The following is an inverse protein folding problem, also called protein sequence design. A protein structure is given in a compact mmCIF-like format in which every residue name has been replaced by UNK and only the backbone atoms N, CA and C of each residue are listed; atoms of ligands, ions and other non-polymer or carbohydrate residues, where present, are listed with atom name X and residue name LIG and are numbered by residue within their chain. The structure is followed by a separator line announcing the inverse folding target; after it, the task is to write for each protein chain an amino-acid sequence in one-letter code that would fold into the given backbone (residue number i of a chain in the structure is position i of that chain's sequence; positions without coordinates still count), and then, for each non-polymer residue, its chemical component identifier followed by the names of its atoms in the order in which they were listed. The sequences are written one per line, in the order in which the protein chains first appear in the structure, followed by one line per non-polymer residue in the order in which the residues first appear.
data_IF_928797206524
#
_entry.id   IF_928797206524
#
_cell.length_a   1.000
_cell.length_b   1.000
_cell.length_c   1.000
_cell.angle_alpha   90.00
_cell.angle_beta   90.00
_cell.angle_gamma   90.00
#
_symmetry.space_group_name_H-M   'P 1'
#
loop_
_entity.id
_entity.type
_entity.pdbx_description
1 polymer ?
#
# COMPACT_ATOMS: atom_id res chain seq x y z
N UNK A 1 -46.35 70.85 -20.13
CA UNK A 1 -46.68 69.51 -20.59
C UNK A 1 -45.88 68.74 -20.17
N UNK A 2 -46.66 67.45 -19.73
CA UNK A 2 -47.20 65.86 -19.92
C UNK A 2 -45.80 65.47 -21.13
N UNK A 3 -46.02 64.28 -20.72
CA UNK A 3 -46.28 63.35 -20.04
C UNK A 3 -45.00 61.98 -19.38
N UNK A 4 -44.57 61.13 -18.66
CA UNK A 4 -45.14 59.74 -18.56
C UNK A 4 -44.86 59.00 -20.04
N UNK A 5 -43.83 58.28 -19.20
CA UNK A 5 -44.07 56.58 -19.39
C UNK A 5 -43.36 55.70 -19.03
N UNK A 6 -43.52 55.11 -17.84
CA UNK A 6 -43.07 54.26 -16.77
C UNK A 6 -43.37 52.48 -17.38
N UNK A 7 -42.55 51.60 -17.40
CA UNK A 7 -42.45 50.28 -17.36
C UNK A 7 -41.02 49.43 -16.62
N UNK A 8 -40.86 49.02 -15.41
CA UNK A 8 -40.87 47.86 -14.89
C UNK A 8 -40.36 46.53 -15.41
N UNK A 9 -39.79 45.80 -14.39
CA UNK A 9 -39.85 44.21 -14.07
C UNK A 9 -38.69 44.35 -15.28
N UNK A 10 -37.78 43.30 -15.16
CA UNK A 10 -37.69 42.26 -13.86
C UNK A 10 -35.79 41.81 -13.73
N UNK A 11 -35.69 40.87 -12.73
CA UNK A 11 -33.93 40.52 -11.89
C UNK A 11 -33.76 39.45 -12.67
N UNK A 12 -32.56 39.44 -13.16
CA UNK A 12 -31.86 38.39 -13.90
C UNK A 12 -31.25 37.72 -12.67
N UNK A 13 -32.03 36.39 -12.33
CA UNK A 13 -30.92 35.19 -12.33
C UNK A 13 -30.96 34.40 -12.84
N UNK A 14 -29.31 34.32 -12.91
CA UNK A 14 -28.76 33.44 -13.90
C UNK A 14 -28.31 32.22 -12.55
N UNK A 15 -28.78 31.64 -12.72
CA UNK A 15 -28.01 30.66 -12.02
C UNK A 15 -27.48 29.76 -13.03
N UNK A 16 -25.71 29.78 -13.03
CA UNK A 16 -25.20 28.82 -13.85
C UNK A 16 -24.65 27.85 -12.68
N UNK A 17 -24.30 26.75 -13.00
CA UNK A 17 -23.90 25.45 -12.47
C UNK A 17 -22.41 25.59 -12.48
N UNK A 18 -21.77 25.54 -11.22
CA UNK A 18 -20.09 25.46 -11.32
C UNK A 18 -20.10 23.85 -11.49
N UNK A 19 -20.05 23.79 -12.92
CA UNK A 19 -19.73 22.22 -12.90
C UNK A 19 -18.02 22.00 -12.76
N UNK A 20 -17.59 21.74 -11.37
CA UNK A 20 -16.07 21.61 -11.83
C UNK A 20 -15.68 20.48 -12.35
N UNK A 21 -15.05 20.95 -13.33
CA UNK A 21 -14.88 20.25 -14.72
C UNK A 21 -13.08 19.51 -13.78
N UNK A 22 -13.50 18.53 -13.33
CA UNK A 22 -12.11 17.68 -12.58
C UNK A 22 -11.20 17.38 -13.87
N UNK A 23 -10.23 18.45 -14.23
CA UNK A 23 -9.32 18.23 -14.69
C UNK A 23 -8.82 16.93 -15.04
N UNK A 24 -8.13 16.30 -15.76
CA UNK A 24 -7.37 14.52 -15.32
C UNK A 24 -6.27 14.77 -14.85
N UNK A 25 -5.82 14.30 -14.08
CA UNK A 25 -4.73 13.83 -13.05
C UNK A 25 -3.40 13.54 -13.84
N UNK A 26 -2.35 14.66 -14.09
CA UNK A 26 -1.40 14.45 -14.86
C UNK A 26 -0.13 13.81 -14.44
N UNK A 27 -0.80 13.11 -13.70
CA UNK A 27 0.14 11.95 -12.50
C UNK A 27 0.63 10.24 -12.94
N UNK A 28 -0.07 10.25 -13.77
CA UNK A 28 0.30 9.01 -14.39
C UNK A 28 0.96 9.07 -16.00
N UNK A 29 0.86 9.56 -16.70
CA UNK A 29 2.40 10.19 -18.29
C UNK A 29 3.26 10.62 -17.45
N UNK A 30 3.42 11.39 -16.48
CA UNK A 30 4.84 11.92 -15.23
C UNK A 30 5.65 10.59 -14.80
N UNK A 31 4.80 9.69 -13.76
CA UNK A 31 5.24 8.43 -13.74
C UNK A 31 5.80 7.60 -14.57
N UNK A 32 5.07 7.24 -15.65
CA UNK A 32 5.07 6.63 -16.55
C UNK A 32 6.52 7.10 -17.89
N UNK A 33 6.55 8.31 -17.61
CA UNK A 33 7.91 9.38 -18.52
C UNK A 33 9.01 9.26 -17.26
N UNK A 34 9.24 9.39 -16.09
CA UNK A 34 9.73 9.06 -14.89
C UNK A 34 10.31 7.30 -15.23
N UNK A 35 9.82 6.61 -15.42
CA UNK A 35 9.95 5.29 -15.40
C UNK A 35 10.55 4.95 -16.96
N UNK A 36 10.07 5.66 -18.05
CA UNK A 36 10.87 5.68 -19.45
C UNK A 36 12.11 6.29 -19.45
N UNK A 37 12.33 7.27 -18.47
CA UNK A 37 13.98 7.53 -18.24
C UNK A 37 14.89 7.46 -17.71
N UNK A 38 14.82 6.04 -17.05
CA UNK A 38 15.57 5.24 -16.13
C UNK A 38 15.50 3.85 -16.31
N UNK A 39 15.71 3.03 -17.71
CA UNK A 39 15.89 1.99 -17.58
C UNK A 39 15.24 0.91 -16.66
N UNK A 40 13.87 1.06 -16.19
CA UNK A 40 13.26 -0.27 -15.43
C UNK A 40 12.61 -0.79 -17.00
N UNK A 41 12.44 -1.85 -16.86
CA UNK A 41 11.97 -3.19 -17.46
C UNK A 41 10.49 -2.54 -17.43
N UNK A 42 10.28 -2.74 -18.70
CA UNK A 42 8.46 -2.96 -18.73
C UNK A 42 7.89 -4.00 -17.65
N UNK A 43 6.57 -3.61 -16.84
CA UNK A 43 5.52 -4.65 -16.26
C UNK A 43 5.30 -4.91 -17.24
N UNK A 44 5.38 -6.57 -16.65
CA UNK A 44 4.53 -8.32 -17.40
C UNK A 44 2.12 -7.45 -17.34
N UNK A 45 2.34 -7.63 -18.62
CA UNK A 45 1.01 -8.19 -19.01
C UNK A 45 0.31 -9.07 -17.90
N UNK A 46 -1.03 -8.13 -17.28
CA UNK A 46 -1.92 -9.40 -16.81
C UNK A 46 -2.74 -9.89 -17.78
N UNK A 47 -3.14 -11.40 -17.51
CA UNK A 47 -3.92 -12.20 -18.13
C UNK A 47 -4.94 -11.92 -17.45
N UNK A 48 -6.04 -10.95 -18.78
CA UNK A 48 -7.43 -10.65 -18.19
C UNK A 48 -8.34 -11.48 -18.88
N UNK A 49 -9.15 -11.79 -17.60
CA UNK A 49 -10.13 -12.64 -18.18
C UNK A 49 -11.65 -12.56 -17.35
N UNK A 50 -12.96 -11.90 -18.32
CA UNK A 50 -14.23 -11.42 -17.96
C UNK A 50 -13.94 -9.74 -17.89
N UNK A 51 -14.97 -9.42 -16.42
CA UNK A 51 -15.30 -7.27 -16.92
C UNK A 51 -15.02 -7.10 -15.10
N UNK A 52 -14.37 -5.94 -15.48
CA UNK A 52 -14.11 -5.59 -14.03
C UNK A 52 -15.04 -5.59 -13.01
N UNK A 53 -15.06 -5.55 -11.75
CA UNK A 53 -15.93 -5.60 -10.39
C UNK A 53 -15.82 -4.82 -9.59
N UNK A 54 -16.30 -4.06 -8.70
CA UNK A 54 -15.81 -3.46 -7.81
C UNK A 54 -15.51 -4.23 -6.17
N UNK A 55 -14.25 -4.49 -6.01
CA UNK A 55 -13.90 -4.91 -4.90
C UNK A 55 -14.58 -4.50 -3.65
N UNK A 56 -14.90 -5.11 -2.49
CA UNK A 56 -15.56 -5.08 -1.26
C UNK A 56 -14.30 -5.61 -0.05
N UNK A 57 -13.38 -4.96 0.69
CA UNK A 57 -12.79 -5.50 1.41
C UNK A 57 -13.74 -6.14 2.62
N UNK A 58 -12.96 -7.33 2.68
CA UNK A 58 -13.54 -8.11 3.93
C UNK A 58 -12.21 -7.62 5.31
N UNK A 59 -12.54 -6.81 6.68
CA UNK A 59 -11.53 -6.51 7.45
C UNK A 59 -11.08 -7.70 7.86
N UNK A 60 -11.48 -8.72 8.25
CA UNK A 60 -10.93 -9.76 8.57
C UNK A 60 -10.56 -9.92 10.05
N UNK A 61 -9.96 -11.21 10.56
CA UNK A 61 -9.68 -10.92 11.96
C UNK A 61 -8.14 -11.62 12.38
N UNK A 62 -7.34 -10.62 12.69
CA UNK A 62 -5.79 -11.10 12.81
C UNK A 62 -6.10 -12.82 12.99
N UNK A 63 -5.25 -13.69 13.03
CA UNK A 63 -4.87 -14.56 12.87
C UNK A 63 -3.73 -15.37 14.00
N UNK A 64 -3.12 -14.65 14.87
CA UNK A 64 -2.49 -14.55 15.59
C UNK A 64 -2.83 -13.29 16.76
N UNK A 65 -2.18 -13.31 17.62
CA UNK A 65 -1.80 -12.22 19.02
C UNK A 65 -0.89 -11.57 18.53
N UNK A 66 0.03 -12.10 17.81
CA UNK A 66 1.44 -11.00 17.06
C UNK A 66 0.61 -9.95 15.87
N UNK A 67 0.06 -10.70 14.87
CA UNK A 67 -0.67 -10.03 14.38
C UNK A 67 -1.76 -8.80 14.44
N UNK A 68 -2.47 -9.06 16.04
CA UNK A 68 -3.52 -8.51 16.33
C UNK A 68 -2.67 -7.39 16.87
N UNK A 69 -1.67 -7.66 17.86
CA UNK A 69 -0.93 -6.58 17.90
C UNK A 69 -0.27 -5.24 17.66
N UNK A 70 0.33 -5.96 16.09
CA UNK A 70 0.61 -4.97 15.25
C UNK A 70 -0.56 -4.69 14.46
N UNK A 71 -1.68 -5.06 14.38
CA UNK A 71 -2.47 -4.26 13.69
C UNK A 71 -3.00 -3.10 14.24
N UNK A 72 -3.33 -3.46 15.47
CA UNK A 72 -4.01 -2.64 16.70
C UNK A 72 -3.26 -1.04 16.50
N UNK A 73 -1.89 -1.79 16.81
CA UNK A 73 -0.93 0.03 16.62
C UNK A 73 -0.93 0.74 14.71
N UNK A 74 -1.33 0.04 14.21
CA UNK A 74 -1.16 0.23 12.63
C UNK A 74 -2.74 1.10 13.15
N UNK A 75 -3.69 1.08 13.55
CA UNK A 75 -5.00 2.11 13.24
C UNK A 75 -4.87 3.15 14.73
N UNK A 76 -4.30 2.64 15.72
CA UNK A 76 -3.66 3.67 16.73
C UNK A 76 -3.24 4.82 15.84
N UNK A 77 -1.79 4.61 15.10
CA UNK A 77 -0.95 5.27 14.58
C UNK A 77 -2.35 5.89 13.41
N UNK A 78 -2.75 5.61 12.45
CA UNK A 78 -3.62 6.19 11.77
C UNK A 78 -4.45 7.07 12.41
N UNK A 79 -4.94 6.73 13.25
CA UNK A 79 -5.95 7.67 14.26
C UNK A 79 -5.69 8.71 14.87
N UNK A 80 -4.29 8.48 15.42
CA UNK A 80 -2.87 10.00 16.01
C UNK A 80 -2.14 10.76 15.16
N UNK A 81 -2.41 9.97 13.76
CA UNK A 81 -1.05 10.85 12.95
C UNK A 81 -1.87 12.42 12.55
N UNK A 82 -0.79 13.11 12.94
CA UNK A 82 -1.21 14.44 11.77
C UNK A 82 0.14 14.75 11.07
N UNK A 83 0.95 14.79 11.38
CA UNK A 83 1.91 14.87 10.52
C UNK A 83 2.86 13.32 10.44
N UNK A 84 2.68 13.01 8.92
CA UNK A 84 3.10 11.66 8.28
C UNK A 84 3.84 12.14 7.22
N UNK A 85 5.38 11.58 6.84
CA UNK A 85 6.22 11.93 6.28
C UNK A 85 7.13 10.46 5.91
N UNK A 86 7.84 10.28 4.36
CA UNK A 86 8.04 9.31 4.38
C UNK A 86 10.01 10.06 4.63
N UNK A 87 10.42 9.26 5.30
CA UNK A 87 12.09 9.99 5.47
C UNK A 87 12.65 8.14 6.20
N UNK A 88 13.72 7.82 5.18
CA UNK A 88 15.18 7.61 5.38
C UNK A 88 15.68 7.76 7.42
N UNK A 89 15.39 8.42 7.51
CA UNK A 89 15.58 8.61 9.03
C UNK A 89 14.51 8.38 10.00
N UNK A 90 13.98 7.14 11.18
CA UNK A 90 13.02 7.71 12.19
C UNK A 90 13.23 8.51 13.05
N UNK A 91 11.99 9.13 13.25
CA UNK A 91 11.62 10.34 13.67
C UNK A 91 10.05 10.08 14.22
N UNK A 92 9.80 9.51 15.90
CA UNK A 92 8.10 9.73 16.09
C UNK A 92 8.15 10.36 17.17
N UNK A 93 7.08 11.25 17.20
CA UNK A 93 6.38 11.92 18.18
C UNK A 93 4.52 11.43 18.26
N UNK A 94 4.91 10.35 19.22
CA UNK A 94 2.69 10.12 19.53
C UNK A 94 2.19 11.57 19.84
N UNK A 95 2.38 11.90 21.13
CA UNK A 95 2.45 13.42 21.60
C UNK A 95 1.62 14.27 20.90
N UNK A 96 2.83 14.51 19.70
CA UNK A 96 2.75 15.48 18.59
C UNK A 96 1.78 15.01 17.28
N UNK A 97 1.29 13.85 17.32
CA UNK A 97 0.98 12.92 16.10
C UNK A 97 2.13 13.03 15.37
N UNK A 98 3.21 12.76 15.29
CA UNK A 98 4.70 12.61 14.54
C UNK A 98 4.53 11.54 13.70
N UNK A 99 4.89 11.05 12.94
CA UNK A 99 5.50 9.66 12.41
C UNK A 99 6.27 9.90 10.45
N UNK A 100 7.37 9.93 11.13
CA UNK A 100 8.41 10.05 10.23
C UNK A 100 9.44 8.46 9.83
N UNK A 101 8.85 8.15 9.06
CA UNK A 101 10.06 6.38 8.70
C UNK A 101 9.51 7.03 7.37
N UNK A 102 10.47 5.61 6.72
CA UNK A 102 10.50 4.91 5.61
C UNK A 102 9.41 3.49 6.14
N UNK A 103 9.23 2.68 4.66
CA UNK A 103 8.80 1.43 5.02
C UNK A 103 9.27 0.36 6.19
N UNK A 104 10.57 0.09 5.86
CA UNK A 104 11.41 -0.10 6.83
C UNK A 104 11.57 0.01 8.65
N UNK A 105 11.70 1.30 8.25
CA UNK A 105 11.48 1.92 9.55
C UNK A 105 10.28 2.23 10.44
N UNK A 106 9.27 2.17 9.63
CA UNK A 106 7.95 1.98 10.12
C UNK A 106 7.72 0.74 11.31
N UNK A 107 8.18 -0.59 10.10
CA UNK A 107 8.23 -1.68 10.35
C UNK A 107 8.75 -2.34 11.68
N UNK A 108 10.18 -1.73 11.58
CA UNK A 108 11.40 -1.94 12.59
C UNK A 108 10.97 -1.30 13.88
N UNK A 109 10.26 -0.08 14.07
CA UNK A 109 9.90 0.96 14.99
C UNK A 109 8.29 0.11 15.99
N UNK A 110 7.45 -0.52 14.65
CA UNK A 110 6.55 -0.95 15.17
C UNK A 110 6.75 -2.18 16.20
N UNK A 111 7.55 -3.65 15.31
CA UNK A 111 8.39 -4.85 15.55
C UNK A 111 8.62 -4.17 17.29
N UNK A 112 9.53 -3.68 17.66
CA UNK A 112 10.27 -3.35 18.93
C UNK A 112 8.63 -3.17 19.59
N UNK A 113 7.64 -2.51 19.54
CA UNK A 113 6.72 -2.47 20.82
C UNK A 113 5.50 -3.64 20.71
N UNK A 114 5.50 -3.65 19.30
CA UNK A 114 4.75 -5.67 19.61
C UNK A 114 5.33 -7.05 19.51
N UNK A 115 6.11 -7.02 19.25
CA UNK A 115 7.06 -8.35 18.84
C UNK A 115 8.38 -7.97 18.62
N UNK A 116 8.70 -8.27 19.96
CA UNK A 116 10.42 -7.59 20.03
C UNK A 116 11.47 -8.70 19.84
N UNK A 117 10.75 -9.95 20.37
CA UNK A 117 11.56 -11.17 20.11
C UNK A 117 11.34 -11.27 18.43
N UNK A 118 10.69 -11.16 17.44
CA UNK A 118 10.40 -11.51 16.01
C UNK A 118 11.79 -10.60 15.27
N UNK A 119 11.82 -9.02 15.65
CA UNK A 119 12.65 -8.66 15.59
C UNK A 119 14.03 -8.40 16.01
N UNK A 120 14.06 -8.84 16.51
CA UNK A 120 15.66 -9.75 17.14
C UNK A 120 15.98 -10.74 16.25
N UNK A 121 15.73 -11.31 15.51
CA UNK A 121 15.62 -12.93 14.89
C UNK A 121 16.05 -12.23 13.34
N UNK A 122 15.98 -10.86 13.20
CA UNK A 122 16.09 -10.32 11.79
C UNK A 122 18.01 -9.98 11.85
N UNK A 123 18.19 -10.15 13.23
CA UNK A 123 19.85 -9.81 13.14
C UNK A 123 20.54 -9.17 12.52
N UNK A 124 20.16 -7.98 12.42
CA UNK A 124 20.65 -6.67 11.50
C UNK A 124 20.12 -5.20 12.71
N UNK A 125 21.27 -4.23 12.48
CA UNK A 125 20.92 -2.72 13.37
C UNK A 125 19.98 -2.10 12.85
N UNK A 126 19.67 -1.94 11.31
CA UNK A 126 18.70 -1.64 11.18
C UNK A 126 18.34 -2.65 10.08
N UNK A 127 17.17 -3.19 10.16
CA UNK A 127 16.61 -4.40 8.67
C UNK A 127 15.81 -3.30 7.75
N UNK A 128 15.74 -4.14 6.87
CA UNK A 128 15.39 -3.59 5.47
C UNK A 128 14.68 -4.18 4.94
N UNK A 129 13.43 -3.65 4.26
CA UNK A 129 12.60 -4.69 3.17
C UNK A 129 13.35 -6.33 3.17
N UNK A 130 14.41 -6.13 2.44
CA UNK A 130 15.02 -7.70 2.34
C UNK A 130 15.34 -8.62 2.78
N UNK A 131 15.71 -7.84 4.21
CA UNK A 131 15.83 -9.13 5.20
C UNK A 131 14.93 -9.06 6.01
N UNK A 132 13.81 -8.61 6.08
CA UNK A 132 12.09 -9.26 6.21
C UNK A 132 11.45 -10.21 5.26
N UNK A 133 11.96 -10.12 3.75
CA UNK A 133 11.91 -11.40 2.90
C UNK A 133 12.61 -12.69 3.29
N UNK A 134 13.76 -11.97 3.95
CA UNK A 134 14.98 -13.71 4.12
C UNK A 134 14.68 -14.29 5.62
N UNK A 135 14.08 -13.53 6.62
CA UNK A 135 13.49 -13.86 7.78
C UNK A 135 12.34 -14.87 7.50
N UNK A 136 11.41 -14.46 6.67
CA UNK A 136 9.83 -14.91 6.51
C UNK A 136 9.96 -16.26 5.65
N UNK A 137 11.22 -15.97 4.30
CA UNK A 137 11.52 -17.53 3.91
C UNK A 137 11.67 -18.44 4.55
N UNK A 138 12.39 -18.54 5.64
CA UNK A 138 13.17 -18.66 6.62
C UNK A 138 12.29 -19.80 7.50
N UNK A 139 11.23 -19.09 7.64
CA UNK A 139 10.22 -19.35 8.36
C UNK A 139 9.29 -20.02 7.78
N UNK A 140 9.09 -21.84 9.07
CA UNK A 140 8.10 -22.68 9.22
C UNK A 140 6.97 -22.36 8.25
N UNK A 141 6.25 -23.04 7.83
CA UNK A 141 4.47 -22.32 7.24
C UNK A 141 3.22 -23.39 8.17
N UNK A 142 3.93 -24.12 8.51
CA UNK A 142 2.99 -24.79 9.67
C UNK A 142 2.96 -24.59 11.11
N UNK A 143 3.95 -23.63 11.62
CA UNK A 143 3.66 -22.97 12.80
C UNK A 143 5.20 -21.96 12.88
N UNK A 144 4.41 -21.42 14.19
CA UNK A 144 5.59 -20.29 14.48
C UNK A 144 6.87 -20.83 15.03
N UNK A 145 8.03 -20.25 14.86
CA UNK A 145 9.40 -20.19 15.26
C UNK A 145 9.80 -18.80 15.05
N UNK A 146 10.42 -18.97 16.93
CA UNK A 146 11.05 -17.66 16.97
C UNK A 146 10.80 -16.29 16.53
N UNK A 147 9.10 -16.50 16.32
CA UNK A 147 8.18 -15.01 16.40
C UNK A 147 7.68 -14.93 14.61
N UNK A 148 8.03 -15.47 13.91
CA UNK A 148 7.71 -15.75 12.60
C UNK A 148 7.32 -17.12 11.99
N UNK A 149 5.72 -17.39 11.15
CA UNK A 149 5.68 -18.16 10.48
C UNK A 149 5.54 -17.67 9.24
N UNK A 150 5.61 -18.29 8.00
CA UNK A 150 5.29 -17.84 6.39
C UNK A 150 4.11 -18.58 6.40
N UNK A 151 3.48 -17.73 5.62
CA UNK A 151 2.07 -17.55 4.73
C UNK A 151 2.35 -17.98 3.67
N UNK A 152 2.16 -19.10 3.07
CA UNK A 152 2.57 -19.60 1.67
C UNK A 152 1.85 -19.56 0.21
N UNK A 153 0.12 -19.21 0.80
CA UNK A 153 -0.61 -18.78 -0.13
C UNK A 153 -1.76 -17.79 0.12
N UNK A 154 -1.83 -17.06 -1.02
CA UNK A 154 -2.26 -15.55 -0.52
C UNK A 154 -3.72 -15.62 -0.21
N UNK A 155 -4.63 -16.99 -0.62
CA UNK A 155 -5.82 -16.70 0.62
C UNK A 155 -5.52 -17.49 1.68
N UNK A 156 -4.76 -17.77 2.30
CA UNK A 156 -4.34 -17.59 3.54
C UNK A 156 -3.97 -16.37 4.42
N UNK A 157 -3.32 -15.56 3.85
CA UNK A 157 -3.16 -14.21 4.15
C UNK A 157 -4.64 -13.40 4.70
N UNK A 158 -3.90 -13.28 6.12
CA UNK A 158 -4.98 -12.51 7.04
C UNK A 158 -4.72 -11.05 7.44
N UNK A 159 -5.69 -10.33 7.94
CA UNK A 159 -5.31 -8.74 8.55
C UNK A 159 -4.25 -8.86 9.73
N UNK A 160 -3.50 -8.04 9.74
CA UNK A 160 -1.88 -7.79 10.47
C UNK A 160 -0.84 -8.68 10.20
N UNK A 161 -1.04 -9.51 9.17
CA UNK A 161 0.41 -10.22 8.60
C UNK A 161 1.07 -8.60 8.17
N UNK A 162 2.18 -9.07 7.53
CA UNK A 162 3.06 -8.62 6.60
C UNK A 162 3.76 -9.36 5.98
N UNK A 163 3.41 -8.47 4.52
CA UNK A 163 4.24 -8.35 2.98
C UNK A 163 5.40 -7.96 3.60
N UNK A 164 6.30 -8.25 2.32
CA UNK A 164 7.58 -8.21 1.81
C UNK A 164 7.78 -8.53 0.68
N UNK A 165 8.47 -7.85 0.05
CA UNK A 165 9.16 -8.21 -1.20
C UNK A 165 10.93 -7.22 -1.46
N UNK A 166 11.05 -8.46 -2.47
CA UNK A 166 12.73 -7.59 -3.15
C UNK A 166 12.72 -7.01 -3.92
N UNK A 167 13.31 -5.87 -4.44
CA UNK A 167 13.62 -5.19 -5.54
C UNK A 167 13.64 -5.75 -6.78
N UNK A 168 13.25 -5.86 -8.13
CA UNK A 168 12.85 -6.79 -8.72
C UNK A 168 14.58 -6.94 -9.56
N UNK A 169 14.88 -8.28 -9.74
CA UNK A 169 16.43 -8.69 -9.96
C UNK A 169 16.57 -7.88 -11.12
N UNK A 170 16.01 -7.85 -11.94
CA UNK A 170 16.45 -7.16 -13.70
C UNK A 170 16.32 -5.55 -13.50
N UNK A 171 16.18 -4.72 -12.09
CA UNK A 171 16.02 -3.25 -12.65
C UNK A 171 17.56 -3.06 -11.73
N UNK A 172 17.76 -1.34 -12.62
CA UNK A 172 19.15 -1.27 -12.26
C UNK A 172 19.37 -1.03 -10.98
N UNK A 173 20.64 -1.31 -10.33
CA UNK A 173 21.15 -1.73 -8.95
C UNK A 173 21.29 0.47 -8.60
N UNK A 174 20.73 -0.16 -7.38
CA UNK A 174 20.53 1.11 -6.30
C UNK A 174 20.06 1.26 -4.99
N UNK A 175 19.54 2.65 -4.64
CA UNK A 175 19.35 1.77 -3.14
C UNK A 175 17.53 1.55 -2.53
N UNK A 176 17.17 1.20 -3.29
CA UNK A 176 16.10 0.60 -3.23
C UNK A 176 16.28 -1.14 -3.04
N UNK A 177 15.86 -1.33 -1.33
CA UNK A 177 16.06 -2.91 -0.97
C UNK A 177 15.05 -3.83 -1.38
N UNK A 178 13.69 -3.22 -1.97
CA UNK A 178 11.79 -3.68 -1.98
C UNK A 178 11.47 -3.25 -0.90
N UNK A 179 10.22 -3.48 -0.56
CA UNK A 179 9.11 -2.59 0.56
C UNK A 179 8.65 -3.95 1.68
N UNK A 180 8.30 -3.30 2.29
CA UNK A 180 7.29 -4.15 3.49
C UNK A 180 6.30 -3.13 4.22
N UNK A 181 5.10 -3.68 4.31
CA UNK A 181 3.92 -3.32 4.97
C UNK A 181 3.55 -4.28 5.77
N UNK A 182 2.46 -3.60 6.33
CA UNK A 182 0.54 -4.88 6.89
C UNK A 182 -0.09 -4.92 6.25
N UNK A 183 -0.49 -5.88 6.39
CA UNK A 183 -1.92 -6.77 5.22
C UNK A 183 -2.99 -5.89 6.80
N UNK A 184 -4.01 -5.18 5.79
CA UNK A 184 -4.96 -4.39 6.96
C UNK A 184 -6.28 -4.92 6.95
N UNK A 185 -6.86 -6.09 5.70
CA UNK A 185 -7.77 -6.61 5.86
C UNK A 185 -7.49 -7.48 4.64
N UNK A 186 -8.42 -8.68 4.67
CA UNK A 186 -8.79 -9.86 3.81
C UNK A 186 -8.20 -9.63 2.15
N UNK A 187 -7.40 -10.88 1.67
CA UNK A 187 -7.43 -10.40 0.34
C UNK A 187 -8.53 -10.71 -0.44
N UNK A 188 -8.83 -9.69 -1.25
CA UNK A 188 -9.44 -10.31 -2.14
C UNK A 188 -9.25 -10.37 -3.73
N UNK A 189 -9.78 -11.89 -4.16
CA UNK A 189 -9.13 -11.99 -5.41
C UNK A 189 -9.65 -11.25 -6.73
N UNK A 190 -8.82 -10.58 -7.29
CA UNK A 190 -9.62 -9.87 -8.57
C UNK A 190 -10.44 -11.10 -9.62
N UNK A 191 -11.38 -10.52 -9.78
CA UNK A 191 -12.42 -11.63 -10.51
C UNK A 191 -11.98 -11.50 -12.19
N UNK A 192 -11.00 -10.66 -12.19
CA UNK A 192 -10.98 -10.10 -14.06
C UNK A 192 -9.56 -10.39 -14.52
N UNK A 193 -8.50 -10.86 -13.13
CA UNK A 193 -7.25 -10.63 -13.82
C UNK A 193 -7.15 -12.11 -13.13
N UNK A 194 -6.56 -13.22 -14.04
CA UNK A 194 -6.10 -14.90 -13.50
C UNK A 194 -4.66 -14.62 -11.97
N UNK A 195 -4.96 -15.12 -11.70
CA UNK A 195 -4.03 -15.19 -10.18
C UNK A 195 -4.45 -13.61 -9.74
N UNK A 196 -4.60 -12.87 -9.39
CA UNK A 196 -4.15 -11.83 -9.19
C UNK A 196 -5.29 -11.59 -7.82
N UNK A 197 -4.62 -11.23 -6.57
CA UNK A 197 -5.42 -11.00 -5.66
C UNK A 197 -5.25 -9.20 -5.28
N UNK A 198 -6.04 -8.52 -5.13
CA UNK A 198 -5.98 -6.38 -4.18
C UNK A 198 -5.66 -7.18 -2.90
N UNK A 199 -4.88 -6.09 -2.18
CA UNK A 199 -4.80 -6.47 -0.64
C UNK A 199 -4.93 -4.59 -0.18
N UNK A 200 -5.58 -4.11 1.02
CA UNK A 200 -5.79 -3.67 1.40
C UNK A 200 -4.43 -3.23 2.62
N UNK A 201 -3.40 -2.53 2.53
CA UNK A 201 -2.50 -2.78 3.09
C UNK A 201 -1.95 -0.89 4.39
N UNK A 202 -1.55 -0.98 5.32
CA UNK A 202 -0.93 0.00 5.92
C UNK A 202 0.40 -0.02 5.62
N UNK A 203 0.90 1.30 5.03
CA UNK A 203 2.19 1.62 4.31
C UNK A 203 3.03 2.37 4.77
N UNK A 204 4.24 2.93 4.56
CA UNK A 204 5.21 4.07 4.60
C UNK A 204 5.59 4.52 3.25
N UNK A 205 5.29 5.22 2.42
CA UNK A 205 6.01 5.26 0.93
C UNK A 205 6.31 6.37 0.63
N UNK A 206 6.66 6.58 -0.62
CA UNK A 206 7.07 7.87 -0.92
C UNK A 206 5.87 8.12 -2.15
N UNK A 207 5.00 7.06 -2.51
CA UNK A 207 4.18 7.29 -3.91
C UNK A 207 2.75 6.66 -3.52
N UNK A 208 1.97 7.40 -3.78
CA UNK A 208 0.58 6.81 -3.46
C UNK A 208 0.25 5.46 -3.92
N UNK A 209 -1.05 4.82 -3.49
CA UNK A 209 -1.46 3.61 -3.69
C UNK A 209 -3.23 3.50 -4.81
N UNK A 210 -3.31 2.80 -5.14
CA UNK A 210 -4.95 3.22 -5.27
C UNK A 210 -5.40 3.17 -4.00
N UNK A 211 -7.09 3.46 -4.09
CA UNK A 211 -7.33 4.08 -2.83
C UNK A 211 -6.80 4.76 -1.69
N UNK A 212 -5.86 5.34 -2.19
CA UNK A 212 -4.90 5.76 -1.34
C UNK A 212 -5.38 6.90 -0.06
N UNK A 213 -5.30 6.60 0.96
CA UNK A 213 -6.22 7.62 2.49
C UNK A 213 -5.33 8.48 2.76
N UNK A 214 -3.75 8.89 1.95
CA UNK A 214 -3.16 10.65 2.18
C UNK A 214 -3.96 11.28 0.86
N UNK A 215 -3.67 12.48 1.16
CA UNK A 215 -4.46 13.29 0.24
C UNK A 215 -3.51 13.60 -1.41
N UNK A 216 -3.91 13.48 -2.25
CA UNK A 216 -3.72 12.77 -3.67
C UNK A 216 -1.82 13.65 -4.31
N UNK A 217 -1.90 15.07 -4.09
CA UNK A 217 -0.56 15.81 -4.29
C UNK A 217 0.76 16.26 -3.63
N UNK A 218 0.33 15.45 -1.92
CA UNK A 218 1.48 15.90 -1.62
C UNK A 218 1.70 14.38 -0.63
N UNK A 219 0.82 13.46 -0.75
CA UNK A 219 0.80 12.35 0.29
C UNK A 219 2.38 11.29 0.53
N UNK A 220 3.18 11.27 1.24
CA UNK A 220 4.49 10.89 1.95
C UNK A 220 3.58 10.34 2.78
N UNK A 221 4.73 8.72 3.47
CA UNK A 221 4.55 8.82 4.98
C UNK A 221 3.50 7.54 4.98
N UNK A 222 3.37 7.56 6.41
CA UNK A 222 2.05 6.05 6.77
C UNK A 222 0.50 6.93 5.94
N UNK A 223 0.28 5.75 6.09
CA UNK A 223 -1.15 5.48 5.42
C UNK A 223 -1.94 4.31 5.02
N UNK A 224 -2.78 4.34 4.48
CA UNK A 224 -3.54 3.04 3.74
C UNK A 224 -4.10 3.03 2.52
N UNK A 225 -3.49 1.78 2.09
CA UNK A 225 -3.28 2.06 0.54
C UNK A 225 -4.05 0.57 -0.17
N UNK A 226 -4.36 -0.02 -1.66
CA UNK A 226 -4.73 -0.98 -1.84
C UNK A 226 -3.44 -1.15 -2.89
N UNK A 227 -3.02 -2.78 -2.74
CA UNK A 227 -1.98 -3.11 -3.45
C UNK A 227 -2.38 -4.91 -4.20
N UNK A 228 -1.91 -4.90 -5.71
CA UNK A 228 -2.27 -6.16 -6.14
C UNK A 228 -1.36 -6.95 -6.00
N UNK A 229 -1.32 -8.53 -5.86
CA UNK A 229 -0.76 -9.25 -5.43
C UNK A 229 -0.40 -10.18 -7.05
N UNK A 230 0.55 -10.84 -7.38
CA UNK A 230 0.17 -12.16 -8.30
C UNK A 230 -0.07 -13.31 -7.81
N UNK A 231 0.11 -14.20 -7.94
CA UNK A 231 0.16 -15.78 -7.53
C UNK A 231 0.48 -16.24 -8.70
N UNK A 232 1.28 -17.57 -8.51
CA UNK A 232 1.08 -18.72 -9.47
C UNK A 232 -0.37 -19.17 -9.42
N UNK A 233 0.02 -20.23 -10.77
CA UNK A 233 -0.97 -21.54 -10.66
C UNK A 233 -1.61 -22.12 -9.68
N UNK A 234 -0.35 -22.36 -8.87
CA UNK A 234 -0.96 -22.42 -7.06
C UNK A 234 -1.36 -21.83 -5.77
N UNK A 235 -1.16 -20.86 -5.99
CA UNK A 235 -1.84 -19.20 -5.65
C UNK A 235 -0.27 -18.64 -4.57
N UNK A 236 0.45 -19.31 -4.98
CA UNK A 236 2.11 -18.86 -4.21
C UNK A 236 1.98 -17.37 -4.71
N UNK A 237 2.41 -16.38 -3.78
CA UNK A 237 2.81 -14.81 -4.33
C UNK A 237 4.14 -14.97 -5.05
N UNK A 238 4.10 -14.14 -6.32
CA UNK A 238 5.31 -14.54 -7.47
C UNK A 238 5.62 -12.68 -7.84
N UNK A 239 4.81 -11.88 -7.34
CA UNK A 239 4.94 -10.14 -7.59
C UNK A 239 3.70 -9.16 -7.41
N UNK A 240 3.81 -8.29 -7.75
CA UNK A 240 2.73 -7.39 -7.18
C UNK A 240 2.54 -6.04 -8.44
N UNK A 241 1.37 -5.68 -8.27
CA UNK A 241 0.89 -4.19 -9.16
C UNK A 241 0.92 -3.43 -7.66
N UNK A 242 1.47 -1.83 -7.85
CA UNK A 242 1.74 -1.09 -7.47
C UNK A 242 0.18 -0.26 -6.94
N UNK A 243 -0.35 0.18 -8.09
CA UNK A 243 -1.68 0.65 -7.97
C UNK A 243 -2.78 -0.04 -8.09
N UNK A 244 -2.91 -0.90 -7.33
CA UNK A 244 -3.85 -2.39 -7.24
C UNK A 244 -4.49 -2.62 -8.13
N UNK A 245 -5.73 -3.01 -8.69
CA UNK A 245 -6.21 -3.24 -10.12
C UNK A 245 -6.00 -2.31 -11.04
N UNK A 246 -5.83 -0.80 -10.80
CA UNK A 246 -5.42 0.05 -11.73
C UNK A 246 -4.10 0.30 -12.75
N UNK A 247 -3.01 -0.72 -11.96
CA UNK A 247 -2.17 -1.13 -12.58
C UNK A 247 -2.38 -1.02 -14.19
N UNK A 248 -1.06 -0.71 -15.06
CA UNK A 248 -1.23 -1.42 -16.48
C UNK A 248 -0.12 -2.60 -16.26
N UNK A 249 0.13 -3.28 -15.37
CA UNK A 249 0.76 -4.34 -15.28
C UNK A 249 1.65 -4.66 -14.28
N UNK A 250 2.37 -6.16 -13.71
CA UNK A 250 2.66 -6.37 -13.10
C UNK A 250 4.36 -6.21 -12.92
N UNK A 251 4.98 -6.15 -11.74
CA UNK A 251 6.42 -6.80 -11.70
C UNK A 251 6.98 -8.23 -10.93
N UNK A 252 7.15 -9.08 -11.25
CA UNK A 252 7.99 -10.10 -10.66
C UNK A 252 9.25 -10.31 -9.82
N UNK A 253 8.64 -10.19 -8.56
CA UNK A 253 9.83 -10.50 -7.66
C UNK A 253 9.49 -11.25 -6.60
N UNK A 254 10.51 -11.85 -5.62
CA UNK A 254 9.80 -12.34 -4.57
C UNK A 254 9.49 -11.73 -3.49
N UNK A 255 8.27 -12.07 -3.44
CA UNK A 255 6.87 -11.69 -2.59
C UNK A 255 7.05 -12.83 -1.57
N UNK A 256 6.61 -12.26 -0.31
CA UNK A 256 6.42 -13.05 0.70
C UNK A 256 5.76 -12.81 1.88
N UNK A 257 4.86 -13.31 3.24
CA UNK A 257 4.03 -12.80 3.65
C UNK A 257 4.11 -13.81 4.68
N UNK A 258 4.32 -12.89 6.26
CA UNK A 258 4.82 -13.60 7.51
C UNK A 258 3.98 -13.15 8.28
N UNK A 259 3.77 -14.29 9.52
CA UNK A 259 2.82 -14.04 10.74
C UNK A 259 3.50 -14.19 11.92
N UNK A 260 3.21 -13.37 12.85
CA UNK A 260 3.72 -13.50 14.05
C UNK A 260 3.35 -13.54 15.77
#
# INVERSE_FOLDING_TARGET
MAALALALLAPFILTQTLEAQAAPLDSADELVAQIRAGGRPAPEAFDYQGTARMVRFDPGQPASRGAEKLLALAKEIEAEATDVTYSHSTSVSRRRGRYHFDCSGMMNWMLERVAPKALETINRERPVASSYVRVIESAPTDRHRKGWQRVEFLADVHAGDIFAWRRPANWPKGGNTGHVGIVAAEPEPVPHIANAYVIRVYDSTQYAHQDDAREADEATGFGTGTILFMGDDQGRPIGYGWYGSDSGGWYRTDVVFGRL
#
